data_IF_170401232010
#
_entry.id   IF_170401232010
#
_cell.length_a   1.000
_cell.length_b   1.000
_cell.length_c   1.000
_cell.angle_alpha   90.00
_cell.angle_beta   90.00
_cell.angle_gamma   90.00
#
_symmetry.space_group_name_H-M   'P 1'
#
loop_
_entity.id
_entity.type
_entity.pdbx_description
1 polymer ?
#
# COMPACT_ATOMS: atom_id res chain seq x y z
N UNK A 1 -1.37 -11.99 -15.52
CA UNK A 1 -1.93 -11.12 -16.22
C UNK A 1 -3.37 -11.99 -17.13
N UNK A 2 -4.22 -11.19 -17.08
CA UNK A 2 -5.00 -11.28 -18.11
C UNK A 2 -4.50 -11.24 -19.45
N UNK A 3 -4.92 -11.97 -20.22
CA UNK A 3 -3.88 -12.57 -21.90
C UNK A 3 -4.96 -11.65 -22.66
N UNK A 4 -6.39 -11.97 -22.14
CA UNK A 4 -7.32 -10.89 -23.28
C UNK A 4 -8.18 -9.85 -22.80
N UNK A 5 -7.57 -9.19 -21.75
CA UNK A 5 -8.09 -8.11 -20.97
C UNK A 5 -6.93 -6.85 -20.92
N UNK A 6 -6.07 -6.95 -21.42
CA UNK A 6 -4.76 -5.98 -20.78
C UNK A 6 -5.30 -4.83 -20.39
N UNK A 7 -5.55 -5.74 -18.98
CA UNK A 7 -5.57 -4.78 -17.60
C UNK A 7 -4.91 -5.65 -16.52
N UNK A 8 -4.22 -4.93 -15.19
CA UNK A 8 -3.88 -5.32 -14.48
C UNK A 8 -4.27 -4.95 -13.29
N UNK A 9 -4.49 -6.24 -12.48
CA UNK A 9 -5.54 -6.39 -11.32
C UNK A 9 -4.39 -6.69 -10.21
N UNK A 10 -4.35 -5.68 -9.32
CA UNK A 10 -3.79 -5.39 -7.62
C UNK A 10 -4.64 -6.02 -6.70
N UNK A 11 -4.68 -6.69 -5.69
CA UNK A 11 -5.01 -6.62 -4.53
C UNK A 11 -4.52 -6.20 -3.43
N UNK A 12 -4.68 -5.19 -2.47
CA UNK A 12 -3.97 -4.58 -1.46
C UNK A 12 -4.77 -4.78 -0.08
N UNK A 13 -5.07 -5.54 1.07
CA UNK A 13 -5.57 -5.20 2.09
C UNK A 13 -7.44 -5.76 1.17
N UNK A 14 -8.36 -4.45 1.74
CA UNK A 14 -9.43 -4.40 1.15
C UNK A 14 -9.54 -3.57 -0.09
N UNK A 15 -8.33 -3.15 -0.76
CA UNK A 15 -8.37 -2.12 -2.12
C UNK A 15 -8.32 -3.15 -2.88
N UNK A 16 -9.07 -3.02 -4.37
CA UNK A 16 -8.81 -3.66 -5.41
C UNK A 16 -8.63 -2.68 -6.76
N UNK A 17 -7.49 -2.59 -7.33
CA UNK A 17 -6.87 -1.84 -7.99
C UNK A 17 -7.03 -2.21 -9.79
N UNK A 18 -7.55 -1.69 -10.69
CA UNK A 18 -7.68 -2.29 -11.82
C UNK A 18 -7.05 -1.17 -12.90
N UNK A 19 -5.66 -1.59 -13.12
CA UNK A 19 -4.98 -0.66 -14.27
C UNK A 19 -4.53 -1.19 -15.84
N UNK A 20 -4.48 -0.41 -17.06
CA UNK A 20 -3.90 -0.62 -17.87
C UNK A 20 -1.98 -0.53 -17.64
N UNK A 21 -1.57 -0.60 -18.72
CA UNK A 21 -0.26 -0.89 -18.44
C UNK A 21 0.58 0.87 -17.83
N UNK A 22 -0.04 1.50 -18.22
CA UNK A 22 0.81 3.29 -18.57
C UNK A 22 0.30 3.73 -17.15
N UNK A 23 -1.23 3.33 -16.94
CA UNK A 23 -1.70 3.54 -15.30
C UNK A 23 -0.98 3.08 -14.19
N UNK A 24 -1.06 1.54 -14.38
CA UNK A 24 0.08 0.74 -13.46
C UNK A 24 1.52 1.31 -13.60
N UNK A 25 2.21 1.79 -14.32
CA UNK A 25 3.44 2.20 -14.48
C UNK A 25 3.73 3.90 -13.57
N UNK A 26 2.77 4.80 -14.22
CA UNK A 26 2.78 6.18 -12.93
C UNK A 26 2.52 5.58 -12.00
N UNK A 27 1.80 4.87 -11.43
CA UNK A 27 1.19 4.17 -10.04
C UNK A 27 2.36 3.89 -9.50
N UNK A 28 3.23 3.54 -9.89
CA UNK A 28 4.92 2.40 -9.41
C UNK A 28 5.64 3.59 -9.46
N UNK A 29 5.89 4.71 -10.15
CA UNK A 29 6.58 5.73 -10.35
C UNK A 29 6.02 6.69 -8.84
N UNK A 30 4.69 7.31 -8.88
CA UNK A 30 3.89 7.87 -7.84
C UNK A 30 4.62 6.74 -6.75
N UNK A 31 4.24 5.88 -5.74
CA UNK A 31 4.30 5.06 -5.06
C UNK A 31 5.91 4.88 -4.56
N UNK A 32 6.82 4.99 -5.59
CA UNK A 32 8.37 4.95 -5.50
C UNK A 32 8.75 6.14 -5.00
N UNK A 33 7.87 6.94 -5.59
CA UNK A 33 8.26 8.76 -5.15
C UNK A 33 7.76 9.43 -3.27
N UNK A 34 7.13 8.27 -2.78
CA UNK A 34 6.36 8.65 -1.42
C UNK A 34 7.30 8.54 -0.77
N UNK A 35 7.83 9.78 0.04
CA UNK A 35 8.48 9.79 1.20
C UNK A 35 7.65 9.96 2.37
N UNK A 36 7.75 8.28 2.86
CA UNK A 36 7.55 8.04 4.60
C UNK A 36 7.83 9.20 5.50
N UNK A 37 9.03 9.33 5.67
CA UNK A 37 9.44 10.05 6.77
C UNK A 37 8.94 11.37 6.81
N UNK A 38 8.82 12.30 5.50
CA UNK A 38 8.27 13.46 5.43
C UNK A 38 6.48 13.46 5.86
N UNK A 39 5.93 12.54 5.92
CA UNK A 39 4.54 12.23 6.08
C UNK A 39 4.15 12.47 7.69
N UNK A 40 5.26 11.22 8.40
CA UNK A 40 5.76 11.07 9.85
C UNK A 40 5.60 12.25 10.40
N UNK A 41 6.38 12.77 10.27
CA UNK A 41 6.98 14.12 10.72
C UNK A 41 5.96 15.30 10.48
N UNK A 42 5.31 15.51 9.39
CA UNK A 42 3.84 16.60 9.12
C UNK A 42 2.84 15.65 9.96
N UNK A 43 2.52 14.67 10.39
CA UNK A 43 2.01 14.29 11.25
C UNK A 43 2.20 13.46 12.55
N UNK A 44 3.40 13.98 13.01
CA UNK A 44 3.91 13.99 14.48
C UNK A 44 2.95 14.18 15.44
N UNK A 45 2.07 15.27 15.79
CA UNK A 45 0.99 16.04 16.27
C UNK A 45 -0.78 14.87 16.53
N UNK A 46 -0.45 13.99 15.01
CA UNK A 46 -1.65 13.10 15.40
C UNK A 46 -1.77 11.75 15.90
N UNK A 47 -2.48 11.21 16.71
CA UNK A 47 -2.41 9.62 17.23
C UNK A 47 -3.11 8.68 16.15
N UNK A 48 -3.18 9.04 14.84
CA UNK A 48 -4.07 8.16 14.29
C UNK A 48 -2.93 6.96 13.51
N UNK A 49 -3.22 6.09 13.20
CA UNK A 49 -2.35 4.67 12.85
C UNK A 49 -1.68 5.52 11.28
N UNK A 50 -2.69 5.13 10.61
CA UNK A 50 -2.56 5.46 9.00
C UNK A 50 -2.72 7.16 9.10
N UNK A 51 -1.77 7.58 8.38
CA UNK A 51 -1.50 8.97 8.05
C UNK A 51 -0.82 9.20 6.66
N UNK A 52 -0.57 8.52 5.49
CA UNK A 52 0.00 9.04 4.70
C UNK A 52 -1.26 8.96 3.46
N UNK A 53 -1.50 9.77 3.33
CA UNK A 53 -2.06 10.02 1.68
C UNK A 53 -2.02 9.61 0.79
N UNK A 54 -2.83 8.92 -0.12
CA UNK A 54 -2.28 8.57 -1.68
C UNK A 54 -3.80 8.65 -2.47
N UNK A 55 -3.66 9.90 -2.84
CA UNK A 55 -5.06 10.66 -3.76
C UNK A 55 -5.56 9.90 -4.82
N UNK A 56 -6.74 9.64 -4.77
CA UNK A 56 -7.69 8.93 -5.61
C UNK A 56 -7.83 10.30 -7.53
N UNK A 57 -8.04 9.42 -8.29
CA UNK A 57 -8.40 10.36 -9.51
C UNK A 57 -10.22 10.79 -9.42
N UNK A 58 -10.78 10.40 -7.93
CA UNK A 58 -11.80 10.92 -7.89
C UNK A 58 -11.47 11.84 -6.56
N UNK A 59 -11.74 12.95 -6.86
CA UNK A 59 -11.94 14.30 -5.80
C UNK A 59 -12.39 14.18 -4.51
N UNK A 60 -13.14 13.09 -4.61
CA UNK A 60 -13.76 13.08 -2.62
C UNK A 60 -13.13 11.53 -2.30
N UNK A 61 -12.70 10.96 -2.89
CA UNK A 61 -11.75 9.67 -2.32
C UNK A 61 -10.13 9.83 -2.40
N UNK A 62 -9.61 9.91 -1.09
CA UNK A 62 -8.77 9.68 -0.64
C UNK A 62 -8.01 8.34 0.05
N UNK A 63 -7.23 7.66 -0.27
CA UNK A 63 -6.87 6.17 0.43
C UNK A 63 -6.14 6.88 1.27
N UNK A 64 -5.64 6.31 2.39
CA UNK A 64 -4.87 6.92 3.59
C UNK A 64 -4.41 5.39 4.18
N UNK A 65 -3.15 5.43 4.15
CA UNK A 65 -1.80 4.29 4.81
C UNK A 65 -1.55 4.49 5.86
N UNK A 66 -0.83 3.67 6.50
CA UNK A 66 0.42 3.43 7.56
C UNK A 66 2.01 3.22 6.78
N UNK A 67 3.08 3.37 7.57
CA UNK A 67 4.06 3.31 6.63
C UNK A 67 4.49 1.93 6.47
N UNK A 68 3.82 0.82 7.18
CA UNK A 68 3.93 -0.50 6.92
C UNK A 68 3.42 -0.60 5.64
N UNK A 69 1.81 -0.40 5.52
CA UNK A 69 1.22 -0.72 4.53
C UNK A 69 1.89 0.10 2.90
N UNK A 70 2.68 1.14 2.85
CA UNK A 70 3.29 1.51 1.69
C UNK A 70 4.53 0.93 1.72
N UNK A 71 5.43 0.47 2.81
CA UNK A 71 6.49 -0.95 2.52
C UNK A 71 5.82 -1.93 1.73
N UNK A 72 5.18 -2.43 2.04
CA UNK A 72 4.53 -3.67 1.41
C UNK A 72 4.23 -3.11 0.44
N UNK A 73 3.19 -2.17 0.09
CA UNK A 73 3.01 -1.95 -1.31
C UNK A 73 4.28 -1.87 -2.45
N UNK A 74 5.05 -0.89 -1.90
CA UNK A 74 6.54 -0.96 -2.69
C UNK A 74 6.90 -2.15 -2.85
N UNK A 75 7.06 -3.09 -1.97
CA UNK A 75 7.43 -4.67 -2.44
C UNK A 75 6.60 -5.19 -3.24
N UNK A 76 5.12 -5.66 -2.88
CA UNK A 76 4.09 -5.76 -4.31
C UNK A 76 4.29 -5.24 -5.53
N UNK A 77 4.67 -3.92 -6.14
CA UNK A 77 4.69 -3.37 -7.16
C UNK A 77 6.20 -3.74 -7.33
N UNK A 78 6.93 -3.97 -6.96
CA UNK A 78 8.39 -4.27 -7.50
C UNK A 78 9.42 -3.56 -7.46
N UNK A 79 8.93 -2.07 -6.84
CA UNK A 79 9.98 -1.57 -6.37
C UNK A 79 11.24 -1.68 -5.29
N UNK A 80 10.74 -2.07 -3.94
CA UNK A 80 11.65 -2.44 -3.33
C UNK A 80 12.40 -3.79 -3.27
N UNK A 81 12.68 -4.27 -2.49
CA UNK A 81 13.07 -6.21 -2.46
C UNK A 81 12.72 -6.09 -0.84
N UNK A 82 11.55 -6.18 -0.91
CA UNK A 82 11.07 -7.76 -0.32
C UNK A 82 12.07 -8.49 0.44
N UNK A 83 12.63 -8.42 1.93
CA UNK A 83 12.84 -9.06 2.64
C UNK A 83 12.66 -10.51 2.88
N UNK A 84 13.16 -11.44 1.85
CA UNK A 84 12.88 -13.27 1.99
C UNK A 84 12.52 -13.93 2.63
N UNK A 85 13.57 -13.25 4.07
CA UNK A 85 13.76 -14.04 5.16
C UNK A 85 13.20 -13.35 6.09
N UNK A 86 12.26 -12.98 6.21
CA UNK A 86 12.03 -11.79 7.43
C UNK A 86 10.84 -12.95 7.90
N UNK A 87 11.11 -13.52 9.24
CA UNK A 87 10.56 -14.29 10.35
C UNK A 87 9.18 -13.57 10.87
N UNK A 88 7.91 -13.94 10.44
CA UNK A 88 6.56 -13.00 10.63
C UNK A 88 6.96 -13.36 12.35
N UNK A 89 6.38 -12.19 13.04
CA UNK A 89 5.90 -12.33 14.23
C UNK A 89 4.80 -11.86 14.62
N UNK A 90 4.25 -12.61 16.00
CA UNK A 90 3.01 -12.85 16.10
C UNK A 90 2.09 -11.37 16.29
N UNK A 91 2.82 -10.81 17.01
CA UNK A 91 2.35 -9.19 16.83
C UNK A 91 1.92 -8.52 15.22
N UNK A 92 2.13 -9.79 14.12
CA UNK A 92 1.85 -9.52 12.29
C UNK A 92 0.65 -10.16 12.22
N UNK A 93 0.67 -11.01 13.41
CA UNK A 93 -0.68 -11.92 12.33
C UNK A 93 -2.09 -11.31 13.00
N UNK A 94 -2.55 -10.66 12.50
CA UNK A 94 -4.43 -10.08 12.64
C UNK A 94 -5.11 -11.65 13.20
N UNK A 95 -4.77 -11.96 14.49
CA UNK A 95 -5.69 -13.19 15.06
C UNK A 95 -7.19 -12.80 15.73
N UNK A 96 -7.87 -12.68 15.49
CA UNK A 96 -9.86 -12.88 15.98
C UNK A 96 -9.28 -13.93 17.24
N UNK A 97 -8.97 -13.34 18.33
CA UNK A 97 -9.05 -13.87 19.59
C UNK A 97 -10.52 -14.63 19.77
N UNK A 98 -10.52 -15.73 19.27
CA UNK A 98 -12.07 -16.47 19.91
C UNK A 98 -11.67 -16.79 21.29
N UNK A 99 -12.46 -16.40 22.50
CA UNK A 99 -12.66 -17.13 23.56
C UNK A 99 -13.62 -17.54 23.76
N UNK A 100 -13.45 -19.07 24.34
CA UNK A 100 -14.50 -20.22 24.39
C UNK A 100 -15.27 -20.28 26.50
#
# INVERSE_FOLDING_TARGET
MCKDCNNYNLVFNNIFFQFDKEQLNKFKEYVAEIDINYWLDYSASTTQRRKIPVPTFHQNLVLVFDSYEIEELKILLGISKGNKNKMIATADIDYTLILN
#
